data_IF_359294487684
#
_entry.id   IF_359294487684
#
_cell.length_a   1.000
_cell.length_b   1.000
_cell.length_c   1.000
_cell.angle_alpha   90.00
_cell.angle_beta   90.00
_cell.angle_gamma   90.00
#
_symmetry.space_group_name_H-M   'P 1'
#
loop_
_entity.id
_entity.type
_entity.pdbx_description
1 polymer ?
#
# COMPACT_ATOMS: atom_id res chain seq x y z
N UNK A 1 -2.52 1.70 5.19
CA UNK A 1 -2.66 2.54 5.74
C UNK A 1 -1.99 2.84 6.91
N UNK A 2 -1.11 3.43 7.12
CA UNK A 2 -0.05 3.78 8.62
C UNK A 2 -0.60 5.30 9.16
N UNK A 3 -1.63 5.15 10.15
CA UNK A 3 -1.42 6.44 10.71
C UNK A 3 -0.04 7.08 11.40
N UNK A 4 0.10 7.92 10.82
CA UNK A 4 1.73 8.47 11.84
C UNK A 4 1.60 10.15 11.88
N UNK A 5 0.47 10.17 12.30
CA UNK A 5 0.31 11.89 12.60
C UNK A 5 1.17 12.69 13.58
N UNK A 6 1.88 13.69 13.22
CA UNK A 6 2.81 14.12 13.67
C UNK A 6 4.10 13.31 14.70
N UNK A 7 4.59 11.97 13.89
CA UNK A 7 5.55 11.06 14.09
C UNK A 7 6.60 11.26 12.98
N UNK A 8 8.08 11.82 13.40
CA UNK A 8 9.02 10.68 12.66
C UNK A 8 8.58 9.63 11.73
N UNK A 9 8.99 9.19 10.62
CA UNK A 9 9.22 7.83 10.23
C UNK A 9 10.04 7.02 9.29
N UNK A 10 10.34 6.75 10.00
CA UNK A 10 12.11 6.10 9.24
C UNK A 10 11.69 4.48 8.39
N UNK A 11 12.05 4.36 7.09
CA UNK A 11 11.78 3.42 6.52
C UNK A 11 13.29 2.60 6.09
N UNK A 12 13.42 1.06 6.78
CA UNK A 12 14.62 0.65 6.22
C UNK A 12 14.10 -0.62 5.92
N UNK A 13 13.75 -1.27 4.83
CA UNK A 13 13.33 -2.28 4.41
C UNK A 13 14.22 -3.43 4.76
N UNK A 14 13.13 -4.83 5.70
CA UNK A 14 11.76 -4.22 5.46
C UNK A 14 11.09 -3.81 6.86
N UNK A 15 11.85 -2.84 7.34
CA UNK A 15 11.06 -2.51 8.82
C UNK A 15 11.03 -0.96 7.82
N UNK A 16 9.52 -0.89 9.08
CA UNK A 16 9.12 0.75 9.21
C UNK A 16 9.38 1.15 10.78
N UNK A 17 10.02 2.49 11.32
CA UNK A 17 9.86 2.74 12.32
C UNK A 17 9.10 4.26 12.47
N UNK A 18 7.68 4.14 13.75
CA UNK A 18 7.15 5.41 13.69
C UNK A 18 7.20 5.77 15.36
N UNK A 19 7.90 7.35 15.38
CA UNK A 19 8.39 7.96 16.47
C UNK A 19 9.16 7.17 17.30
N UNK A 20 8.68 7.12 18.05
CA UNK A 20 9.90 5.92 19.16
C UNK A 20 9.24 4.51 19.74
N UNK A 21 8.37 4.50 18.85
CA UNK A 21 7.79 2.88 18.70
C UNK A 21 9.01 1.71 18.10
N UNK A 22 8.95 0.45 18.21
CA UNK A 22 9.34 -0.63 17.90
C UNK A 22 9.72 -0.86 16.80
N UNK A 23 10.46 -1.08 15.82
CA UNK A 23 10.37 -0.88 14.14
C UNK A 23 9.91 -2.26 13.70
N UNK A 24 8.43 -2.26 12.83
CA UNK A 24 7.88 -3.31 12.64
C UNK A 24 8.37 -4.06 11.07
N UNK A 25 8.24 -5.05 10.71
CA UNK A 25 8.31 -5.66 9.51
C UNK A 25 7.02 -5.13 8.67
N UNK A 26 6.50 -3.87 8.44
CA UNK A 26 5.76 -3.63 7.77
C UNK A 26 5.72 -3.87 6.76
N UNK A 27 6.63 -3.74 6.01
CA UNK A 27 6.95 -4.16 4.44
C UNK A 27 6.31 -5.32 3.56
N UNK A 28 7.22 -6.19 4.55
CA UNK A 28 6.86 -7.59 4.40
C UNK A 28 5.41 -8.19 4.35
N UNK A 29 4.48 -7.27 5.50
CA UNK A 29 3.02 -7.08 5.67
C UNK A 29 2.85 -7.12 4.51
N UNK A 30 3.13 -5.50 3.84
CA UNK A 30 2.19 -4.47 2.69
C UNK A 30 2.51 -5.73 1.78
N UNK A 31 3.96 -6.26 1.41
CA UNK A 31 3.83 -7.61 0.16
C UNK A 31 3.02 -8.54 0.02
N UNK A 32 3.10 -8.95 1.08
CA UNK A 32 1.84 -10.61 1.37
C UNK A 32 0.63 -10.16 1.11
N UNK A 33 -0.01 -8.91 1.85
CA UNK A 33 -1.46 -8.29 1.26
C UNK A 33 -1.71 -8.11 -0.17
N UNK A 34 -0.67 -7.47 -0.93
CA UNK A 34 -0.63 -7.61 -2.62
C UNK A 34 -0.60 -8.87 -3.38
N UNK A 35 -0.07 -9.86 -2.94
CA UNK A 35 0.54 -11.02 -3.13
C UNK A 35 -1.01 -11.62 -3.34
N UNK A 36 -1.94 -12.08 -1.99
CA UNK A 36 -3.04 -12.52 -1.72
C UNK A 36 -4.01 -11.54 -2.68
N UNK A 37 -4.17 -10.28 -2.67
CA UNK A 37 -5.03 -9.53 -3.74
C UNK A 37 -4.88 -9.76 -5.00
N UNK A 38 -3.64 -9.84 -5.47
CA UNK A 38 -3.35 -10.15 -6.89
C UNK A 38 -3.96 -11.74 -7.03
N UNK A 39 -4.03 -12.83 -6.11
CA UNK A 39 -4.21 -13.88 -6.20
C UNK A 39 -5.72 -13.55 -6.06
N UNK A 40 -6.77 -13.26 -5.41
CA UNK A 40 -7.72 -13.17 -5.30
C UNK A 40 -8.97 -12.26 -6.09
N UNK A 41 -7.92 -11.57 -6.95
CA UNK A 41 -8.95 -10.46 -7.61
C UNK A 41 -8.54 -11.01 -9.17
N UNK A 42 -7.18 -12.08 -9.21
CA UNK A 42 -6.97 -12.53 -10.71
C UNK A 42 -6.46 -11.11 -11.31
N UNK A 43 -5.58 -10.24 -10.68
CA UNK A 43 -5.50 -8.86 -11.13
C UNK A 43 -3.77 -8.88 -10.93
N UNK A 44 -3.35 -7.93 -11.42
CA UNK A 44 -1.84 -7.10 -11.08
C UNK A 44 -2.50 -6.51 -10.00
N UNK A 45 -1.96 -6.44 -8.77
CA UNK A 45 -2.16 -5.60 -7.40
C UNK A 45 -0.41 -4.88 -7.04
N UNK A 46 -0.33 -4.17 -6.73
CA UNK A 46 1.69 -3.72 -6.44
C UNK A 46 1.04 -3.03 -5.08
N UNK A 47 2.09 -3.50 -4.44
CA UNK A 47 2.27 -3.29 -2.78
C UNK A 47 2.30 -1.39 -2.80
N UNK A 48 1.70 -0.81 -1.98
CA UNK A 48 1.50 0.37 -1.58
C UNK A 48 1.35 0.65 0.38
N UNK A 49 2.58 1.92 0.85
CA UNK A 49 2.06 1.63 2.13
C UNK A 49 1.62 3.84 2.09
N UNK A 50 0.58 4.13 2.62
CA UNK A 50 0.42 5.43 2.57
C UNK A 50 0.56 5.53 3.97
N UNK A 51 1.53 7.17 4.33
CA UNK A 51 1.58 7.41 5.86
C UNK A 51 0.87 8.27 5.63
N UNK A 52 0.15 8.69 7.02
CA UNK A 52 -0.84 9.60 7.24
C UNK A 52 -0.17 10.62 7.80
N UNK A 53 -0.24 11.78 7.29
CA UNK A 53 0.68 13.38 8.13
C UNK A 53 1.73 13.02 8.54
N UNK A 54 2.72 12.33 8.10
CA UNK A 54 4.11 11.93 8.96
C UNK A 54 4.83 13.66 9.41
N UNK A 55 5.36 13.53 10.28
CA UNK A 55 5.96 15.00 10.98
C UNK A 55 7.52 15.20 9.91
N UNK A 56 7.79 13.86 9.41
CA UNK A 56 9.12 13.84 8.82
C UNK A 56 9.73 12.53 7.83
N UNK A 57 9.75 12.15 6.96
CA UNK A 57 9.96 10.72 6.15
C UNK A 57 11.22 10.79 6.03
N UNK A 58 11.78 9.71 6.75
CA UNK A 58 13.64 9.18 6.57
C UNK A 58 13.38 7.88 5.70
N UNK A 59 14.05 7.53 4.38
CA UNK A 59 14.08 6.64 3.74
C UNK A 59 15.05 5.98 3.34
N UNK A 60 15.96 5.32 4.04
CA UNK A 60 17.22 4.53 4.18
C UNK A 60 17.42 4.35 2.56
N UNK A 61 17.09 3.53 2.31
CA UNK A 61 16.97 2.98 0.84
C UNK A 61 15.33 3.06 0.99
N UNK A 62 15.08 2.98 -1.11
CA UNK A 62 13.81 2.65 -1.81
C UNK A 62 13.48 1.37 -1.26
N UNK A 63 12.39 1.22 -0.90
CA UNK A 63 12.11 -0.08 -0.58
C UNK A 63 11.57 -0.63 -1.45
N UNK A 64 12.32 -2.39 -1.58
CA UNK A 64 11.94 -3.39 -2.90
C UNK A 64 10.43 -3.37 -3.61
N UNK A 65 9.50 -3.59 -4.44
CA UNK A 65 8.24 -3.59 -4.79
C UNK A 65 7.13 -3.15 -3.78
N UNK A 66 7.56 -2.06 -3.00
CA UNK A 66 6.69 -1.17 -2.63
C UNK A 66 6.59 0.17 -2.83
N UNK A 67 5.43 0.65 -2.76
CA UNK A 67 5.15 2.46 -3.24
C UNK A 67 5.44 2.74 -1.63
N UNK A 68 6.01 3.71 -1.69
CA UNK A 68 5.87 4.72 -0.41
C UNK A 68 5.46 5.68 -0.97
N UNK A 69 4.11 6.74 -0.41
CA UNK A 69 3.06 7.55 -0.26
C UNK A 69 2.91 8.75 0.72
N UNK A 70 3.17 9.53 1.01
CA UNK A 70 1.95 10.35 1.97
C UNK A 70 0.72 10.54 1.39
N UNK A 71 -0.29 10.82 2.45
CA UNK A 71 -1.82 10.90 2.24
C UNK A 71 -1.80 12.48 0.99
N UNK A 72 -1.34 13.06 0.87
CA UNK A 72 -1.24 14.21 -0.28
C UNK A 72 -0.73 13.55 -1.44
N UNK A 73 -0.52 12.52 -1.74
CA UNK A 73 0.64 11.79 -2.76
C UNK A 73 -0.13 11.07 -3.58
N UNK A 74 -1.44 10.38 -2.73
CA UNK A 74 -2.46 9.30 -3.02
C UNK A 74 -3.34 9.52 -4.46
N UNK A 75 -3.65 11.26 -4.31
CA UNK A 75 -4.11 11.75 -5.51
C UNK A 75 -3.05 11.37 -6.41
N UNK A 76 -1.94 11.98 -6.91
CA UNK A 76 -1.12 11.48 -7.55
C UNK A 76 -0.96 10.27 -8.79
N UNK A 77 -1.49 8.97 -8.32
CA UNK A 77 -1.99 7.96 -8.33
C UNK A 77 -3.18 8.07 -9.48
N UNK A 78 -3.82 8.76 -9.73
CA UNK A 78 -4.88 9.03 -10.99
C UNK A 78 -3.83 9.74 -11.76
N UNK A 79 -2.99 10.43 -12.17
CA UNK A 79 -2.03 10.67 -12.73
C UNK A 79 -0.97 9.74 -13.73
N UNK A 80 -1.15 8.56 -13.12
CA UNK A 80 -0.19 7.51 -14.04
C UNK A 80 -0.79 6.76 -15.09
N UNK A 81 -1.91 7.39 -15.22
CA UNK A 81 -3.27 6.88 -16.71
C UNK A 81 -3.67 5.70 -16.16
N UNK A 82 -4.92 5.55 -16.92
CA UNK A 82 -5.89 4.56 -16.83
C UNK A 82 -5.36 3.49 -17.76
N UNK A 83 -5.13 1.91 -17.13
CA UNK A 83 -5.31 1.08 -17.65
C UNK A 83 -5.85 0.08 -17.68
N UNK A 84 -7.30 0.23 -17.66
CA UNK A 84 -8.78 -0.53 -17.64
C UNK A 84 -10.05 0.51 -18.13
N UNK A 85 -10.28 -0.37 -18.72
CA UNK A 85 -11.89 0.24 -19.25
C UNK A 85 -12.38 0.41 -18.49
N UNK A 86 -13.56 1.08 -17.93
CA UNK A 86 -14.97 1.74 -16.77
C UNK A 86 -15.34 0.36 -16.51
N UNK A 87 -15.84 -0.31 -17.90
CA UNK A 87 -16.44 -1.56 -17.01
C UNK A 87 -15.49 -2.33 -16.63
N UNK A 88 -14.30 -2.66 -16.82
CA UNK A 88 -13.15 -3.62 -16.39
C UNK A 88 -12.68 -3.12 -14.90
N UNK A 89 -13.18 -1.86 -14.71
CA UNK A 89 -13.05 -1.24 -13.00
C UNK A 89 -14.25 -1.67 -12.80
N UNK A 90 -15.29 -1.56 -13.33
CA UNK A 90 -16.66 -1.74 -12.07
C UNK A 90 -16.60 -3.44 -11.85
N UNK A 91 -16.09 -3.89 -12.66
CA UNK A 91 -15.88 -5.67 -12.44
C UNK A 91 -15.29 -5.85 -11.83
N UNK A 92 -13.85 -5.23 -11.43
CA UNK A 92 -13.10 -5.51 -10.59
C UNK A 92 -13.06 -5.00 -9.18
N UNK A 93 -13.44 -3.92 -9.16
CA UNK A 93 -14.59 -3.23 -8.01
C UNK A 93 -15.45 -4.03 -6.96
N UNK A 94 -16.45 -5.09 -7.86
CA UNK A 94 -17.40 -5.47 -7.51
C UNK A 94 -16.75 -7.14 -6.75
N UNK A 95 -15.60 -7.57 -7.39
CA UNK A 95 -14.87 -8.67 -6.68
C UNK A 95 -14.50 -8.54 -5.77
N UNK A 96 -13.54 -7.16 -5.51
CA UNK A 96 -12.85 -6.22 -4.47
C UNK A 96 -14.14 -6.61 -3.09
N UNK A 97 -15.11 -6.45 -3.34
CA UNK A 97 -16.23 -6.05 -2.35
C UNK A 97 -16.97 -7.35 -2.36
N UNK A 98 -17.00 -8.62 -2.89
CA UNK A 98 -17.60 -9.90 -2.28
C UNK A 98 -16.51 -10.38 -1.28
N UNK A 99 -16.88 -10.81 -0.50
CA UNK A 99 -16.49 -11.31 0.79
C UNK A 99 -16.38 -12.65 0.32
N UNK A 100 -17.11 -13.77 -0.38
CA UNK A 100 -16.67 -14.99 -1.19
C UNK A 100 -15.00 -14.96 -1.81
N UNK A 101 -14.78 -13.90 -2.30
CA UNK A 101 -13.36 -13.86 -2.75
C UNK A 101 -12.42 -13.79 -2.26
N UNK A 102 -12.82 -13.37 -0.66
CA UNK A 102 -11.47 -13.25 -0.01
C UNK A 102 -11.34 -14.52 1.07
N UNK A 103 -12.94 -15.16 1.17
CA UNK A 103 -12.48 -16.55 2.17
C UNK A 103 -11.62 -17.35 1.31
N UNK A 104 -11.31 -17.31 0.27
CA UNK A 104 -10.41 -18.82 -0.16
C UNK A 104 -8.46 -18.22 -0.20
N UNK A 105 -8.55 -17.60 0.54
CA UNK A 105 -7.29 -16.97 0.10
C UNK A 105 -6.22 -16.44 1.58
#
# INVERSE_FOLDING_TARGET
VLPVRRQRVRVSDPMVTAGRSEPQPLLRRVRADASRASFALTAEVRAGLVLVEPAALDVLAPPRDVRLLTDTEVSGLARSGGLLKPADVEALFAMARDRETWARV
#
